data_IF_501087441873
#
_entry.id   IF_501087441873
#
_cell.length_a   1.000
_cell.length_b   1.000
_cell.length_c   1.000
_cell.angle_alpha   90.00
_cell.angle_beta   90.00
_cell.angle_gamma   90.00
#
_symmetry.space_group_name_H-M   'P 1'
#
loop_
_entity.id
_entity.type
_entity.pdbx_description
1 polymer ?
#
# COMPACT_ATOMS: atom_id res chain seq x y z
N UNK A 1 1.58 -16.70 18.18
CA UNK A 1 0.63 -16.02 16.85
C UNK A 1 -0.42 -17.00 17.48
N UNK A 2 -1.01 -17.52 17.53
CA UNK A 2 -2.08 -18.04 18.15
C UNK A 2 -2.74 -17.32 18.96
N UNK A 3 -1.79 -17.62 20.50
CA UNK A 3 -2.07 -16.76 21.37
C UNK A 3 -2.47 -15.31 21.04
N UNK A 4 -1.82 -14.46 20.33
CA UNK A 4 -1.44 -13.23 20.07
C UNK A 4 -3.37 -13.21 19.52
N UNK A 5 -3.38 -13.62 18.11
CA UNK A 5 -4.52 -13.83 17.51
C UNK A 5 -6.00 -13.92 18.29
N UNK A 6 -6.11 -14.96 19.21
CA UNK A 6 -6.75 -15.23 20.15
C UNK A 6 -7.13 -14.33 21.25
N UNK A 7 -5.95 -13.66 21.83
CA UNK A 7 -6.05 -12.17 22.45
C UNK A 7 -6.35 -11.02 21.62
N UNK A 8 -6.40 -10.81 20.63
CA UNK A 8 -7.11 -9.80 19.68
C UNK A 8 -8.27 -9.97 19.36
N UNK A 9 -8.59 -11.42 19.42
CA UNK A 9 -9.95 -11.39 19.37
C UNK A 9 -11.20 -11.69 20.21
N UNK A 10 -10.15 -12.20 21.79
CA UNK A 10 -11.18 -12.10 22.83
C UNK A 10 -11.05 -10.62 23.78
N UNK A 11 -9.88 -10.05 23.96
CA UNK A 11 -10.02 -8.86 24.59
C UNK A 11 -9.94 -7.66 24.04
N UNK A 12 -10.01 -7.39 22.37
CA UNK A 12 -9.92 -6.56 21.63
C UNK A 12 -11.16 -6.08 21.14
N UNK A 13 -11.25 -7.30 20.02
CA UNK A 13 -12.86 -7.45 19.42
C UNK A 13 -14.15 -7.90 20.29
N UNK A 14 -13.96 -8.88 20.97
CA UNK A 14 -15.23 -8.53 21.88
C UNK A 14 -15.14 -7.75 23.59
N UNK A 15 -14.27 -7.74 23.28
CA UNK A 15 -13.83 -6.32 24.80
C UNK A 15 -14.98 -5.05 24.16
N UNK A 16 -14.18 -4.47 22.78
CA UNK A 16 -14.97 -3.00 22.03
C UNK A 16 -16.25 -3.58 21.86
N UNK A 17 -16.96 -4.79 21.24
CA UNK A 17 -18.01 -5.36 20.91
C UNK A 17 -18.93 -5.02 22.45
N UNK A 18 -18.70 -6.02 23.27
CA UNK A 18 -19.10 -5.86 25.00
C UNK A 18 -19.73 -4.39 25.62
N UNK A 19 -18.60 -3.30 25.29
CA UNK A 19 -18.47 -2.20 25.76
C UNK A 19 -19.38 -1.34 24.49
N UNK A 20 -20.16 -1.62 23.52
CA UNK A 20 -20.18 -0.67 22.50
C UNK A 20 -19.73 0.41 22.28
N UNK A 21 -17.98 -0.14 22.15
CA UNK A 21 -17.14 1.23 21.76
C UNK A 21 -17.26 1.11 20.32
N UNK A 22 -17.10 -0.24 19.30
CA UNK A 22 -17.39 -0.05 18.21
C UNK A 22 -18.53 -1.07 17.59
N UNK A 23 -19.14 -0.83 16.20
CA UNK A 23 -20.36 -1.92 15.98
C UNK A 23 -19.87 -2.93 15.23
N UNK A 24 -20.75 -3.34 14.74
CA UNK A 24 -20.70 -4.81 14.11
C UNK A 24 -19.60 -4.43 12.65
N UNK A 25 -20.14 -3.29 12.16
CA UNK A 25 -19.32 -3.22 10.50
C UNK A 25 -17.77 -2.74 10.82
N UNK A 26 -17.50 -1.73 11.80
CA UNK A 26 -16.30 -1.49 12.87
C UNK A 26 -15.31 -2.67 12.46
N UNK A 27 -15.50 -3.40 13.74
CA UNK A 27 -15.17 -4.83 14.14
C UNK A 27 -15.10 -5.81 13.01
N UNK A 28 -15.61 -5.82 12.32
CA UNK A 28 -15.36 -6.59 10.94
C UNK A 28 -14.40 -6.05 9.69
N UNK A 29 -14.18 -4.51 9.73
CA UNK A 29 -13.59 -3.93 8.76
C UNK A 29 -12.02 -4.02 9.66
N UNK A 30 -11.96 -3.38 10.93
CA UNK A 30 -10.78 -3.69 11.76
C UNK A 30 -10.57 -4.42 11.83
N UNK A 31 -11.11 -5.62 12.64
CA UNK A 31 -10.28 -6.66 12.68
C UNK A 31 -10.18 -7.85 11.26
N UNK A 32 -11.37 -8.52 10.88
CA UNK A 32 -11.26 -8.96 9.20
C UNK A 32 -11.73 -9.90 9.97
N UNK A 33 -11.89 -11.20 8.93
CA UNK A 33 -11.81 -12.40 9.56
C UNK A 33 -10.97 -12.96 10.47
N UNK A 34 -10.58 -12.62 11.38
CA UNK A 34 -9.95 -13.27 12.56
C UNK A 34 -10.23 -14.45 12.51
N UNK A 35 -11.71 -14.90 12.73
CA UNK A 35 -12.05 -16.25 12.81
C UNK A 35 -12.11 -17.31 11.84
N UNK A 36 -11.40 -17.16 10.91
CA UNK A 36 -11.08 -17.83 9.28
C UNK A 36 -9.29 -18.17 9.96
N UNK A 37 -8.98 -17.61 10.15
CA UNK A 37 -7.22 -17.46 10.43
C UNK A 37 -7.11 -18.09 11.66
N UNK A 38 -7.39 -18.13 12.77
CA UNK A 38 -6.99 -18.84 13.84
C UNK A 38 -7.21 -20.29 13.88
N UNK A 39 -8.49 -20.82 13.63
CA UNK A 39 -8.42 -22.40 13.17
C UNK A 39 -7.22 -22.89 12.36
N UNK A 40 -6.95 -22.04 11.23
CA UNK A 40 -6.00 -22.34 10.31
C UNK A 40 -4.61 -22.71 11.35
N UNK A 41 -4.41 -22.13 11.94
CA UNK A 41 -3.37 -21.97 13.07
C UNK A 41 -3.25 -23.21 13.81
N UNK A 42 -4.10 -23.01 14.43
CA UNK A 42 -4.43 -24.46 15.54
C UNK A 42 -4.49 -25.78 14.34
N UNK A 43 -5.11 -26.02 13.47
CA UNK A 43 -4.76 -27.03 12.30
C UNK A 43 -3.25 -27.01 12.18
N UNK A 44 -2.41 -26.19 11.97
CA UNK A 44 -1.02 -26.08 11.81
C UNK A 44 -0.40 -26.75 12.69
N UNK A 45 -0.44 -26.69 13.76
CA UNK A 45 0.14 -26.82 15.50
C UNK A 45 -0.02 -28.07 15.56
N UNK A 46 -1.80 -28.50 15.34
CA UNK A 46 -1.71 -29.87 15.57
C UNK A 46 -1.39 -30.57 14.86
N UNK A 47 -0.80 -30.44 13.34
CA UNK A 47 -0.04 -31.02 12.78
C UNK A 47 1.08 -31.22 12.65
N UNK A 48 1.77 -30.85 13.26
CA UNK A 48 3.09 -30.59 13.64
C UNK A 48 3.32 -30.80 15.45
N UNK A 49 2.47 -31.53 15.84
CA UNK A 49 2.42 -31.96 16.96
C UNK A 49 3.31 -33.38 16.99
N UNK A 50 4.48 -33.49 17.73
CA UNK A 50 4.78 -34.98 17.35
C UNK A 50 4.12 -35.96 18.14
N UNK A 51 3.96 -37.30 17.40
CA UNK A 51 3.07 -38.23 18.25
C UNK A 51 3.77 -38.56 19.48
N UNK A 52 4.25 -38.63 20.67
CA UNK A 52 4.39 -38.64 21.73
C UNK A 52 6.05 -38.15 21.93
N UNK A 53 7.25 -38.87 22.09
CA UNK A 53 7.97 -38.03 22.37
C UNK A 53 9.10 -38.61 21.79
N UNK A 54 9.28 -38.37 19.70
CA UNK A 54 9.59 -38.41 18.69
C UNK A 54 9.59 -36.97 18.55
N UNK A 55 10.41 -37.29 17.45
CA UNK A 55 11.03 -35.67 16.46
C UNK A 55 10.24 -36.41 14.99
N UNK A 56 10.32 -34.52 14.67
CA UNK A 56 9.29 -34.96 13.42
C UNK A 56 10.17 -34.53 12.39
N UNK A 57 10.26 -35.82 11.37
CA UNK A 57 10.75 -36.85 10.90
C UNK A 57 10.95 -35.85 9.39
N UNK A 58 9.06 -35.05 8.67
CA UNK A 58 9.83 -34.51 7.70
C UNK A 58 8.13 -33.32 8.21
N UNK A 59 8.67 -32.21 7.39
CA UNK A 59 7.38 -31.04 7.61
C UNK A 59 6.97 -30.46 6.55
N UNK A 60 8.06 -30.84 5.31
CA UNK A 60 7.34 -29.91 3.69
C UNK A 60 6.02 -30.31 3.56
N UNK A 61 5.78 -31.56 3.48
CA UNK A 61 4.16 -32.00 3.01
C UNK A 61 3.04 -31.25 4.08
N UNK A 62 3.89 -31.38 5.08
CA UNK A 62 2.25 -30.54 5.79
C UNK A 62 2.30 -28.83 5.75
N UNK A 63 3.04 -28.49 5.68
CA UNK A 63 3.04 -27.11 5.23
C UNK A 63 2.99 -27.05 3.79
N UNK A 64 3.41 -27.31 2.95
CA UNK A 64 2.80 -27.39 1.51
C UNK A 64 1.48 -27.08 1.49
N UNK A 65 0.50 -28.27 1.75
CA UNK A 65 -1.26 -28.38 1.90
C UNK A 65 -1.84 -27.20 2.80
N UNK A 66 -0.90 -27.01 4.18
CA UNK A 66 -1.54 -25.98 4.45
C UNK A 66 -1.51 -24.61 3.79
N UNK A 67 -0.27 -24.22 3.47
CA UNK A 67 -0.36 -22.90 2.41
C UNK A 67 -1.19 -22.85 0.86
N UNK A 68 -1.48 -24.09 0.57
CA UNK A 68 -2.67 -23.84 -0.52
C UNK A 68 -3.86 -23.50 0.26
N UNK A 69 -4.18 -24.57 1.31
CA UNK A 69 -5.51 -24.11 2.45
C UNK A 69 -5.80 -22.67 2.65
N UNK A 70 -4.88 -21.96 2.98
CA UNK A 70 -4.85 -20.87 3.71
C UNK A 70 -4.59 -19.76 2.90
N UNK A 71 -4.53 -19.62 1.35
CA UNK A 71 -4.10 -19.08 0.53
C UNK A 71 -5.28 -17.41 0.23
N UNK A 72 -6.73 -18.33 0.27
CA UNK A 72 -7.70 -17.43 0.46
C UNK A 72 -7.81 -16.42 1.47
N UNK A 73 -7.57 -16.77 2.08
CA UNK A 73 -7.99 -16.35 3.59
C UNK A 73 -7.38 -15.29 4.24
N UNK A 74 -5.22 -15.85 3.78
CA UNK A 74 -4.67 -14.71 4.23
C UNK A 74 -4.80 -13.74 2.76
N UNK A 75 -5.11 -13.67 1.41
CA UNK A 75 -5.26 -12.50 0.56
C UNK A 75 -6.24 -12.11 0.71
N UNK A 76 -7.33 -12.18 1.79
CA UNK A 76 -8.46 -11.65 1.42
C UNK A 76 -8.21 -10.71 3.04
N UNK A 77 -7.92 -11.34 3.81
CA UNK A 77 -7.37 -10.41 5.22
C UNK A 77 -6.03 -9.58 5.12
N UNK A 78 -4.88 -9.85 4.44
CA UNK A 78 -4.09 -8.52 4.20
C UNK A 78 -4.40 -7.77 3.39
N UNK A 79 -5.12 -8.07 2.54
CA UNK A 79 -5.76 -6.57 1.62
C UNK A 79 -6.54 -5.76 2.27
N UNK A 80 -6.93 -6.34 3.40
CA UNK A 80 -8.05 -5.55 4.05
C UNK A 80 -6.98 -4.68 5.42
N UNK A 81 -6.07 -5.04 5.10
CA UNK A 81 -4.97 -4.27 6.49
C UNK A 81 -4.99 -3.11 6.28
N UNK A 82 -5.01 -2.50 5.01
CA UNK A 82 -5.00 -1.00 5.23
C UNK A 82 -6.31 -0.04 5.33
N UNK A 83 -7.44 -0.78 5.08
CA UNK A 83 -8.62 -0.56 5.29
C UNK A 83 -8.68 -0.37 7.04
N UNK A 84 -8.54 -1.87 7.32
CA UNK A 84 -8.54 -1.94 8.94
C UNK A 84 -7.52 -0.68 9.50
N UNK A 85 -6.18 -0.36 8.75
CA UNK A 85 -5.51 0.80 9.51
C UNK A 85 -5.94 2.03 9.13
N UNK A 86 -6.48 2.52 8.11
CA UNK A 86 -7.02 3.60 8.22
C UNK A 86 -8.58 4.01 8.61
N UNK A 87 -9.00 3.05 9.14
CA UNK A 87 -10.54 3.04 9.81
C UNK A 87 -9.98 3.06 11.99
N UNK A 88 -9.13 2.33 11.66
CA UNK A 88 -8.49 2.30 13.06
C UNK A 88 -7.95 3.71 13.72
N UNK A 89 -7.00 4.15 12.91
CA UNK A 89 -6.48 5.38 12.99
C UNK A 89 -7.45 6.69 13.02
N UNK A 90 -8.39 6.43 12.35
CA UNK A 90 -9.56 7.24 12.44
C UNK A 90 -10.42 7.36 13.68
N UNK A 91 -10.57 6.11 14.20
CA UNK A 91 -11.30 6.23 15.58
C UNK A 91 -10.58 6.32 16.71
N UNK A 92 -9.05 6.47 16.19
CA UNK A 92 -8.12 6.75 17.53
C UNK A 92 -8.15 8.33 17.78
N UNK A 93 -8.90 8.96 16.55
CA UNK A 93 -8.92 10.82 16.60
C UNK A 93 -10.06 11.31 16.97
N UNK A 94 -11.07 9.84 17.20
CA UNK A 94 -12.72 10.85 17.11
C UNK A 94 -12.62 11.73 18.35
N UNK A 95 -13.15 12.74 18.23
CA UNK A 95 -13.79 13.38 19.80
C UNK A 95 -14.18 12.64 21.01
N UNK A 96 -14.86 11.63 21.20
CA UNK A 96 -15.25 10.70 22.12
C UNK A 96 -13.98 9.87 22.90
N UNK A 97 -13.29 9.91 22.16
CA UNK A 97 -11.95 9.12 22.74
C UNK A 97 -12.05 7.92 23.40
N UNK A 98 -13.02 7.24 23.12
CA UNK A 98 -13.84 6.21 23.83
C UNK A 98 -12.44 4.45 23.02
N UNK A 99 -12.07 4.46 21.77
CA UNK A 99 -11.49 4.08 21.00
C UNK A 99 -9.64 3.76 21.92
N UNK A 100 -9.31 5.34 21.67
CA UNK A 100 -7.94 5.69 22.50
C UNK A 100 -7.67 5.54 23.74
N UNK A 101 -8.83 5.69 24.74
CA UNK A 101 -8.80 4.78 25.95
C UNK A 101 -8.94 3.58 26.46
N UNK A 102 -9.51 2.74 25.69
CA UNK A 102 -9.66 1.75 25.55
C UNK A 102 -8.57 0.71 25.40
N UNK A 103 -7.89 1.51 24.14
CA UNK A 103 -6.38 0.68 23.60
C UNK A 103 -5.41 0.89 24.34
N UNK A 104 -5.02 2.31 25.24
CA UNK A 104 -4.06 2.64 26.32
C UNK A 104 -4.50 1.75 27.44
N UNK A 105 -5.40 1.50 28.21
CA UNK A 105 -5.79 0.38 28.97
C UNK A 105 -5.52 -0.45 29.03
N UNK A 106 -5.45 -1.22 27.27
CA UNK A 106 -5.21 -2.47 27.16
C UNK A 106 -3.68 -2.35 27.15
N UNK A 107 -2.73 -1.88 26.81
CA UNK A 107 -1.53 -1.52 26.97
C UNK A 107 -0.84 -1.13 28.11
N UNK A 108 -1.44 -0.46 29.23
CA UNK A 108 -0.78 -0.45 30.46
C UNK A 108 -1.03 -1.75 31.45
N UNK A 109 -1.97 -2.65 30.55
CA UNK A 109 -2.32 -4.41 31.02
C UNK A 109 -1.22 -4.65 30.90
N UNK A 110 -0.96 -5.97 31.98
CA UNK A 110 -0.16 -6.86 31.53
C UNK A 110 0.07 -8.04 30.29
N UNK A 111 -1.20 -8.39 29.66
CA UNK A 111 -1.66 -9.14 28.47
C UNK A 111 -1.07 -8.97 27.57
N UNK A 112 -1.29 -7.45 27.50
CA UNK A 112 -0.25 -6.70 26.06
C UNK A 112 0.88 -7.07 25.88
N UNK A 113 1.87 -7.26 27.01
CA UNK A 113 3.24 -6.83 27.13
C UNK A 113 3.55 -5.79 25.98
N UNK A 114 3.06 -4.46 26.62
CA UNK A 114 3.34 -3.24 25.67
C UNK A 114 2.93 -2.96 24.16
N UNK A 115 2.38 -4.54 23.49
CA UNK A 115 2.55 -4.12 22.35
C UNK A 115 0.77 -3.31 22.02
N UNK A 116 0.61 -2.83 20.79
CA UNK A 116 -0.45 -2.03 20.19
C UNK A 116 -1.52 -2.83 19.67
N UNK A 117 -2.63 -2.59 19.65
CA UNK A 117 -3.45 -3.73 18.70
C UNK A 117 -3.16 -4.39 17.09
N UNK A 118 -2.43 -2.66 16.67
CA UNK A 118 -2.42 -3.11 15.29
C UNK A 118 -0.98 -4.46 15.39
N UNK A 119 -0.11 -3.52 16.17
CA UNK A 119 1.11 -5.19 15.77
C UNK A 119 0.26 -6.81 16.54
N UNK A 120 -1.17 -7.04 17.12
CA UNK A 120 -1.59 -8.30 17.24
C UNK A 120 -2.33 -7.98 15.89
N UNK A 121 -2.70 -7.07 14.94
CA UNK A 121 -3.62 -7.51 13.39
C UNK A 121 -2.55 -7.42 12.14
N UNK A 122 -1.66 -6.95 12.40
CA UNK A 122 -0.48 -7.04 11.45
C UNK A 122 0.83 -8.41 11.58
N UNK A 123 0.27 -9.55 12.52
CA UNK A 123 1.00 -10.66 12.87
C UNK A 123 0.75 -11.55 11.42
N UNK A 124 -0.49 -11.60 11.20
CA UNK A 124 -0.18 -12.55 10.32
C UNK A 124 0.52 -12.29 8.89
N UNK A 125 0.55 -11.32 8.57
CA UNK A 125 1.76 -10.39 7.63
C UNK A 125 3.04 -10.39 7.43
N UNK A 126 3.51 -10.36 8.81
CA UNK A 126 4.63 -10.17 9.43
C UNK A 126 5.02 -11.44 9.64
N UNK A 127 4.20 -12.57 10.17
CA UNK A 127 4.94 -14.10 9.74
C UNK A 127 4.97 -14.36 8.65
N UNK A 128 4.08 -14.65 7.42
CA UNK A 128 3.88 -14.57 5.80
C UNK A 128 5.28 -14.59 5.69
N UNK A 129 6.10 -13.43 5.66
CA UNK A 129 7.23 -12.63 5.33
C UNK A 129 8.25 -13.61 6.16
N UNK A 130 8.09 -14.21 7.19
CA UNK A 130 9.33 -15.17 7.55
C UNK A 130 9.19 -16.26 6.80
N UNK A 131 8.39 -16.85 6.58
CA UNK A 131 8.50 -18.22 6.17
C UNK A 131 9.20 -18.92 5.29
N UNK A 132 9.53 -17.91 3.99
CA UNK A 132 10.63 -18.15 2.84
C UNK A 132 11.90 -18.49 3.95
N UNK A 133 12.31 -17.51 4.93
CA UNK A 133 13.62 -17.39 5.62
C UNK A 133 13.58 -18.71 6.61
N UNK A 134 12.73 -19.15 7.11
CA UNK A 134 12.47 -20.58 7.37
C UNK A 134 12.49 -21.46 6.93
N UNK A 135 12.14 -21.96 5.75
CA UNK A 135 12.34 -22.94 5.44
C UNK A 135 13.54 -23.06 4.48
N UNK A 136 13.77 -22.07 3.84
CA UNK A 136 15.28 -21.75 3.36
C UNK A 136 16.84 -22.68 4.70
N UNK A 137 16.06 -22.17 5.82
CA UNK A 137 17.39 -22.94 6.83
C UNK A 137 16.81 -24.24 7.13
N UNK A 138 15.83 -24.86 6.98
CA UNK A 138 15.51 -25.94 7.08
C UNK A 138 16.18 -26.66 6.05
N UNK A 139 15.60 -26.29 4.60
CA UNK A 139 16.06 -27.34 3.37
C UNK A 139 17.64 -26.84 3.45
N UNK A 140 18.49 -25.94 3.48
CA UNK A 140 19.86 -26.08 4.12
C UNK A 140 20.38 -27.41 5.02
N UNK A 141 19.80 -27.39 5.94
CA UNK A 141 19.71 -28.80 6.43
C UNK A 141 19.41 -29.87 6.36
N UNK A 142 18.18 -29.87 5.67
CA UNK A 142 17.76 -31.43 5.41
C UNK A 142 18.91 -32.11 4.06
N UNK A 143 19.34 -33.33 4.79
CA UNK A 143 20.18 -34.28 3.51
C UNK A 143 19.80 -34.45 2.01
N UNK A 144 20.28 -33.79 1.46
CA UNK A 144 20.04 -34.07 -0.10
C UNK A 144 19.35 -35.63 -0.75
N UNK A 145 19.19 -36.54 0.24
CA UNK A 145 18.59 -38.14 -0.55
C UNK A 145 17.24 -37.97 0.72
N UNK A 146 17.53 -37.20 1.65
CA UNK A 146 15.87 -37.31 2.62
C UNK A 146 14.52 -36.24 1.32
N UNK A 147 13.45 -37.11 1.32
CA UNK A 147 12.39 -36.68 0.34
C UNK A 147 12.04 -35.09 0.61
N UNK A 148 11.93 -34.36 1.86
CA UNK A 148 11.39 -33.36 2.44
C UNK A 148 12.55 -32.79 2.08
N UNK A 149 13.50 -32.72 1.08
CA UNK A 149 14.67 -31.84 0.27
C UNK A 149 13.53 -31.22 -0.44
N UNK A 150 13.46 -32.00 -1.64
CA UNK A 150 12.68 -31.07 -2.67
C UNK A 150 11.31 -30.83 -2.71
N UNK A 151 10.49 -31.40 -1.42
CA UNK A 151 9.20 -30.63 -0.81
C UNK A 151 9.33 -29.02 -0.17
N UNK A 152 10.36 -29.32 0.46
CA UNK A 152 10.96 -27.77 1.44
C UNK A 152 11.24 -26.85 0.11
N UNK A 153 11.61 -26.92 -0.70
CA UNK A 153 11.81 -26.30 -2.23
C UNK A 153 10.66 -25.81 -3.01
N UNK A 154 9.54 -26.63 -2.85
CA UNK A 154 8.34 -26.11 -3.28
C UNK A 154 7.76 -25.30 -3.00
N UNK A 155 7.96 -25.93 -1.34
CA UNK A 155 6.92 -24.75 0.02
C UNK A 155 7.62 -23.55 0.06
N UNK A 156 8.75 -23.40 -0.28
CA UNK A 156 8.97 -21.90 -0.03
C UNK A 156 8.63 -21.42 -1.91
N UNK A 157 8.40 -22.26 -3.07
CA UNK A 157 8.13 -20.85 -3.93
C UNK A 157 6.48 -20.85 -3.78
N UNK A 158 5.70 -21.70 -3.24
CA UNK A 158 4.31 -21.49 -2.84
C UNK A 158 4.27 -20.54 -1.64
N UNK A 159 4.91 -20.59 -0.82
CA UNK A 159 4.78 -19.26 0.59
C UNK A 159 5.29 -17.94 -0.20
N UNK A 160 6.20 -17.90 -1.40
CA UNK A 160 6.53 -16.62 -2.18
C UNK A 160 5.60 -16.03 -3.47
N UNK A 161 4.97 -17.21 -3.32
CA UNK A 161 4.21 -16.78 -4.59
C UNK A 161 3.01 -16.19 -3.57
N UNK A 162 2.08 -16.82 -2.73
CA UNK A 162 1.74 -16.46 -1.84
C UNK A 162 1.50 -14.81 -1.63
N UNK A 163 2.79 -14.48 -0.91
CA UNK A 163 3.49 -13.34 -0.90
C UNK A 163 3.15 -12.30 -1.96
N UNK A 164 3.18 -12.53 -3.15
CA UNK A 164 2.92 -11.98 -4.65
C UNK A 164 1.29 -11.89 -4.50
N UNK A 165 0.79 -12.58 -4.48
CA UNK A 165 -0.46 -12.43 -4.13
C UNK A 165 -1.38 -11.67 -3.61
N UNK A 166 -1.03 -12.18 -1.83
CA UNK A 166 -1.06 -10.64 -1.22
C UNK A 166 -0.85 -9.33 -1.28
N UNK A 167 0.40 -9.18 -2.33
CA UNK A 167 0.62 -7.70 -2.37
C UNK A 167 0.62 -7.29 -3.76
N UNK A 168 -0.42 -8.34 -4.50
CA UNK A 168 -1.27 -7.55 -5.22
C UNK A 168 -2.35 -7.32 -5.27
N UNK A 169 -3.04 -8.22 -4.25
CA UNK A 169 -4.53 -7.41 -3.66
C UNK A 169 -4.26 -6.44 -2.70
N UNK A 170 -3.23 -6.10 -2.01
CA UNK A 170 -3.16 -5.53 -1.40
C UNK A 170 -2.43 -3.95 -2.12
N UNK A 171 -2.42 -4.12 -3.55
CA UNK A 171 -2.31 -2.65 -4.51
C UNK A 171 -3.08 -2.54 -4.81
N UNK A 172 -4.07 -3.30 -5.57
CA UNK A 172 -5.39 -3.39 -5.85
C UNK A 172 -6.45 -3.03 -4.91
N UNK A 173 -6.46 -2.89 -3.92
CA UNK A 173 -7.06 -1.91 -2.63
C UNK A 173 -6.55 -0.84 -2.45
N UNK A 174 -5.72 -0.73 -2.32
CA UNK A 174 -4.90 1.05 -2.42
C UNK A 174 -5.33 2.08 -3.50
N UNK A 175 -5.59 1.10 -4.92
CA UNK A 175 -5.90 1.71 -5.78
C UNK A 175 -7.43 2.26 -6.09
N UNK A 176 -8.16 0.74 -5.49
CA UNK A 176 -9.40 1.02 -5.24
C UNK A 176 -10.24 2.32 -4.06
N UNK A 177 -9.54 2.17 -3.35
CA UNK A 177 -9.58 3.34 -1.89
C UNK A 177 -9.11 4.54 -2.56
N UNK A 178 -7.81 4.93 -3.50
CA UNK A 178 -7.79 6.06 -4.13
C UNK A 178 -8.91 6.55 -5.10
N UNK A 179 -8.94 5.83 -5.93
CA UNK A 179 -9.98 5.79 -7.07
C UNK A 179 -11.18 6.40 -6.58
N UNK A 180 -12.01 5.66 -5.26
CA UNK A 180 -13.16 6.35 -5.09
C UNK A 180 -13.02 7.50 -4.29
N UNK A 181 -11.91 7.91 -3.58
CA UNK A 181 -11.57 9.54 -3.40
C UNK A 181 -11.62 10.51 -4.34
N UNK A 182 -11.43 10.04 -6.04
CA UNK A 182 -11.40 11.08 -6.88
C UNK A 182 -12.51 12.06 -7.15
N UNK A 183 -11.93 12.87 -6.98
CA UNK A 183 -13.28 14.29 -7.65
C UNK A 183 -12.91 14.64 -8.77
N UNK A 184 -13.82 14.68 -9.65
CA UNK A 184 -13.64 15.29 -11.02
C UNK A 184 -14.31 16.63 -11.10
N UNK A 185 -13.27 17.56 -11.61
CA UNK A 185 -13.86 18.93 -11.61
C UNK A 185 -14.87 19.16 -12.92
N UNK A 186 -14.57 18.21 -14.19
CA UNK A 186 -15.17 18.55 -15.21
C UNK A 186 -15.07 17.15 -15.88
N UNK A 187 -16.49 16.51 -16.53
CA UNK A 187 -16.83 15.19 -17.25
C UNK A 187 -15.77 14.84 -17.93
N UNK A 188 -15.09 15.80 -18.64
CA UNK A 188 -14.34 14.99 -19.76
C UNK A 188 -12.73 14.88 -19.33
N UNK A 189 -12.75 14.51 -17.86
CA UNK A 189 -11.76 14.26 -16.78
C UNK A 189 -11.74 12.59 -16.72
N UNK A 190 -13.37 12.31 -16.67
CA UNK A 190 -12.70 10.59 -16.70
C UNK A 190 -12.79 9.80 -17.86
N UNK A 191 -11.24 8.88 -16.73
CA UNK A 191 -11.09 7.93 -18.28
C UNK A 191 -11.47 6.53 -17.81
N UNK A 192 -11.50 5.79 -18.73
CA UNK A 192 -12.00 4.24 -18.58
C UNK A 192 -11.06 3.36 -17.86
N UNK A 193 -9.72 3.92 -18.25
CA UNK A 193 -8.33 3.30 -17.59
C UNK A 193 -7.92 3.59 -15.76
N UNK A 194 -9.36 4.47 -15.41
CA UNK A 194 -8.44 5.15 -13.64
C UNK A 194 -9.29 3.48 -12.77
N UNK A 195 -11.00 3.29 -13.48
CA UNK A 195 -11.62 2.40 -12.78
C UNK A 195 -11.06 1.13 -12.76
N UNK A 196 -9.76 0.97 -14.05
CA UNK A 196 -9.33 -0.46 -14.22
C UNK A 196 -8.21 -0.62 -13.05
N UNK A 197 -7.29 0.72 -12.88
CA UNK A 197 -6.10 0.53 -12.11
C UNK A 197 -5.70 -0.36 -10.98
N UNK A 198 -5.54 -1.51 -10.96
CA UNK A 198 -4.90 -2.38 -9.40
C UNK A 198 -3.51 -2.20 -9.30
N UNK A 199 -2.74 -1.06 -10.04
CA UNK A 199 -1.41 -0.95 -9.52
C UNK A 199 -0.95 -0.08 -9.11
N UNK A 200 -0.66 0.58 -8.08
CA UNK A 200 0.15 1.98 -7.86
C UNK A 200 1.64 1.91 -7.35
N UNK A 201 2.34 2.47 -9.05
CA UNK A 201 3.66 2.38 -9.19
C UNK A 201 4.34 3.53 -8.15
N UNK A 202 4.06 4.23 -8.11
CA UNK A 202 4.25 5.84 -7.41
C UNK A 202 3.57 6.80 -6.92
N UNK A 203 3.48 7.65 -5.74
CA UNK A 203 2.56 8.42 -5.27
C UNK A 203 3.79 9.40 -4.07
N UNK A 204 3.27 10.92 -4.52
CA UNK A 204 3.58 11.71 -3.60
C UNK A 204 3.50 13.53 -3.95
N UNK A 205 3.73 13.85 -3.24
CA UNK A 205 3.03 15.73 -3.46
C UNK A 205 4.48 15.92 -4.27
N UNK A 206 4.37 16.83 -5.25
CA UNK A 206 5.05 17.24 -6.48
C UNK A 206 4.64 19.24 -6.29
N UNK A 207 5.50 20.04 -6.76
CA UNK A 207 4.96 21.19 -6.94
C UNK A 207 5.50 21.60 -8.27
N UNK A 208 4.32 22.18 -9.22
CA UNK A 208 4.27 22.43 -10.70
C UNK A 208 4.88 23.90 -10.63
N UNK A 209 5.27 24.63 -11.85
CA UNK A 209 5.99 25.59 -12.51
C UNK A 209 5.15 26.54 -11.66
N UNK A 210 3.76 27.07 -11.35
CA UNK A 210 3.27 27.65 -10.74
C UNK A 210 3.16 27.83 -9.10
N UNK A 211 3.83 27.11 -8.68
CA UNK A 211 4.14 26.84 -7.10
C UNK A 211 2.92 26.08 -6.34
N UNK A 212 2.19 25.19 -7.04
CA UNK A 212 0.74 24.98 -6.56
C UNK A 212 1.39 23.54 -6.42
N UNK A 213 0.96 23.01 -5.14
CA UNK A 213 1.54 21.70 -4.08
C UNK A 213 0.21 20.88 -5.09
N UNK A 214 0.75 19.70 -6.03
CA UNK A 214 -0.08 18.64 -6.56
C UNK A 214 -0.03 17.15 -5.09
N UNK A 215 -0.68 16.43 -5.53
CA UNK A 215 -0.58 14.88 -4.91
C UNK A 215 -0.84 14.17 -6.10
N UNK A 216 0.32 13.70 -6.66
CA UNK A 216 0.07 12.46 -7.98
C UNK A 216 0.44 11.17 -7.97
N UNK A 217 -0.42 10.99 -8.64
CA UNK A 217 -0.68 9.59 -8.40
C UNK A 217 0.12 8.57 -9.57
N UNK A 218 0.82 7.69 -10.08
CA UNK A 218 1.38 7.19 -11.26
C UNK A 218 0.83 5.72 -10.85
N UNK A 219 -0.03 4.88 -11.56
CA UNK A 219 -0.56 3.47 -11.91
C UNK A 219 0.38 3.14 -12.76
N UNK A 220 -0.14 1.94 -13.14
CA UNK A 220 0.61 0.72 -14.36
C UNK A 220 0.50 1.90 -15.51
N UNK A 221 -1.26 1.90 -15.92
CA UNK A 221 -1.00 2.62 -17.57
C UNK A 221 -1.95 4.43 -17.41
N UNK A 222 -2.11 4.86 -16.08
CA UNK A 222 -2.46 6.14 -16.02
C UNK A 222 -1.48 7.07 -15.19
N UNK A 223 -1.56 8.36 -15.51
CA UNK A 223 -0.83 9.29 -14.58
C UNK A 223 -1.74 10.57 -13.71
N UNK A 224 -2.18 10.29 -12.69
CA UNK A 224 -3.07 11.45 -12.37
C UNK A 224 -2.78 12.69 -11.64
N UNK A 225 -2.72 13.86 -12.04
CA UNK A 225 -2.62 15.18 -11.26
C UNK A 225 -3.51 15.44 -10.23
N UNK A 226 -3.32 15.88 -8.91
CA UNK A 226 -4.68 15.87 -8.19
C UNK A 226 -4.24 17.33 -7.18
N UNK A 227 -5.22 17.54 -6.72
CA UNK A 227 -5.01 18.68 -4.75
C UNK A 227 -5.75 18.04 -4.04
N UNK A 228 -4.93 17.84 -3.08
CA UNK A 228 -5.93 17.10 -1.62
C UNK A 228 -6.87 18.34 -1.03
N UNK A 229 -8.17 17.62 -1.33
CA UNK A 229 -9.22 17.96 -0.94
C UNK A 229 -9.83 17.87 0.50
N UNK A 230 -10.41 18.30 1.27
CA UNK A 230 -11.54 17.71 2.39
C UNK A 230 -13.11 17.85 1.88
N UNK A 231 -13.89 17.01 1.67
CA UNK A 231 -15.23 17.01 1.05
C UNK A 231 -16.18 15.91 2.22
N UNK A 232 -16.87 17.04 3.25
CA UNK A 232 -17.34 16.41 4.31
C UNK A 232 -16.66 15.90 5.74
N UNK A 233 -15.36 16.58 5.64
CA UNK A 233 -14.45 15.92 6.82
C UNK A 233 -13.96 14.64 6.15
N UNK A 234 -13.91 14.07 5.07
CA UNK A 234 -13.05 12.92 4.21
C UNK A 234 -11.87 13.75 3.31
N UNK A 235 -10.90 13.17 3.15
CA UNK A 235 -9.63 13.54 2.96
C UNK A 235 -9.86 12.91 1.26
N UNK A 236 -9.73 13.52 0.17
CA UNK A 236 -10.40 13.39 -1.50
C UNK A 236 -9.33 14.06 -1.95
N UNK A 237 -9.44 13.54 -3.43
CA UNK A 237 -8.01 13.56 -4.35
C UNK A 237 -8.88 14.69 -5.65
N UNK A 238 -9.02 16.05 -5.70
CA UNK A 238 -9.05 16.60 -7.03
C UNK A 238 -8.54 16.57 -8.00
N UNK A 239 -9.28 16.27 -8.96
CA UNK A 239 -7.74 16.03 -10.28
C UNK A 239 -8.16 17.84 -11.17
N UNK A 240 -6.81 18.28 -11.22
CA UNK A 240 -6.71 19.83 -11.64
C UNK A 240 -6.22 19.66 -13.30
N UNK A 241 -5.74 18.44 -13.69
CA UNK A 241 -5.62 18.37 -15.28
C UNK A 241 -6.11 17.19 -15.95
N UNK A 242 -6.15 17.01 -16.97
CA UNK A 242 -6.25 15.42 -17.75
C UNK A 242 -5.75 14.29 -17.45
N UNK A 243 -6.19 12.91 -16.65
CA UNK A 243 -5.00 11.48 -16.70
C UNK A 243 -4.49 12.04 -18.20
N UNK A 244 -3.60 11.48 -17.82
CA UNK A 244 -2.31 10.92 -19.51
C UNK A 244 -2.23 9.27 -18.89
N UNK A 245 -2.38 8.85 -20.36
CA UNK A 245 -1.92 7.38 -20.15
C UNK A 245 -0.66 7.21 -20.71
N UNK A 246 -0.17 6.22 -19.77
CA UNK A 246 1.50 5.86 -19.68
C UNK A 246 1.97 5.83 -21.14
N UNK A 247 1.40 5.27 -22.13
CA UNK A 247 1.63 4.86 -23.25
C UNK A 247 1.88 6.33 -24.37
N UNK A 248 1.48 7.23 -23.71
CA UNK A 248 1.72 8.61 -24.39
C UNK A 248 2.34 9.46 -23.62
N UNK A 249 2.81 9.33 -22.45
CA UNK A 249 3.40 10.18 -21.12
C UNK A 249 5.29 10.04 -21.65
N UNK A 250 6.08 11.32 -21.41
CA UNK A 250 6.87 11.36 -21.89
C UNK A 250 7.43 12.35 -20.75
N UNK A 251 8.88 11.90 -20.51
CA UNK A 251 9.34 12.53 -18.71
C UNK A 251 10.98 13.12 -19.75
N UNK A 252 11.26 14.18 -18.88
CA UNK A 252 12.22 14.79 -19.63
C UNK A 252 12.56 15.29 -18.29
N UNK A 253 14.31 14.92 -17.88
CA UNK A 253 15.02 15.02 -16.31
C UNK A 253 15.58 16.70 -16.89
N UNK A 254 15.44 17.75 -15.84
CA UNK A 254 16.26 18.51 -16.00
C UNK A 254 17.12 18.89 -14.70
N UNK A 255 18.42 19.42 -15.47
CA UNK A 255 19.55 19.53 -14.57
C UNK A 255 19.17 20.41 -13.62
N UNK A 256 19.75 20.73 -12.54
CA UNK A 256 20.08 21.69 -11.64
C UNK A 256 21.08 22.90 -11.96
N UNK A 257 20.28 24.08 -11.79
CA UNK A 257 21.30 25.01 -12.48
C UNK A 257 20.47 25.67 -13.58
N UNK A 258 19.95 24.61 -14.08
CA UNK A 258 19.08 25.38 -15.99
C UNK A 258 18.04 26.42 -15.25
N UNK A 259 18.28 27.54 -15.91
CA UNK A 259 17.67 28.55 -16.09
C UNK A 259 15.86 28.37 -16.69
N UNK A 260 14.71 28.30 -15.95
CA UNK A 260 13.54 28.09 -17.07
C UNK A 260 12.84 29.01 -16.71
N UNK A 261 12.28 30.12 -17.77
CA UNK A 261 11.66 31.17 -17.99
C UNK A 261 10.18 30.85 -17.47
N UNK A 262 9.74 29.26 -17.35
CA UNK A 262 8.32 28.92 -17.21
C UNK A 262 8.39 28.89 -15.42
N UNK A 263 9.01 28.90 -14.57
CA UNK A 263 9.27 28.61 -13.17
C UNK A 263 9.43 30.08 -12.81
N UNK A 264 9.47 31.37 -13.02
CA UNK A 264 9.23 32.87 -12.78
C UNK A 264 7.83 33.37 -13.28
N UNK A 265 6.80 32.42 -12.98
CA UNK A 265 5.46 32.41 -13.81
C UNK A 265 4.68 32.64 -12.76
N UNK A 266 4.64 33.08 -11.24
CA UNK A 266 4.16 33.25 -10.14
C UNK A 266 3.71 34.63 -10.02
N UNK A 267 2.16 34.57 -9.55
CA UNK A 267 1.40 36.01 -9.25
C UNK A 267 2.40 37.11 -8.49
N UNK A 268 3.55 37.26 -7.57
CA UNK A 268 3.96 37.83 -7.15
C UNK A 268 5.79 38.17 -7.28
N UNK A 269 6.23 37.86 -8.77
CA UNK A 269 7.40 37.42 -9.31
C UNK A 269 7.56 38.52 -10.36
N UNK A 270 6.20 39.02 -10.81
CA UNK A 270 6.53 40.45 -11.42
C UNK A 270 6.98 41.65 -11.64
N UNK A 271 7.24 41.99 -10.30
CA UNK A 271 8.33 43.13 -9.51
C UNK A 271 9.38 42.92 -9.38
N UNK A 272 10.14 41.71 -8.68
CA UNK A 272 11.27 41.85 -8.99
C UNK A 272 12.38 40.09 -8.90
N UNK A 273 12.28 40.08 -9.97
CA UNK A 273 13.18 38.33 -10.69
C UNK A 273 13.71 38.05 -11.38
N UNK A 274 15.09 37.75 -11.59
CA UNK A 274 15.77 37.18 -12.49
C UNK A 274 15.25 35.35 -12.53
N UNK A 275 15.57 34.89 -13.58
CA UNK A 275 15.22 33.83 -13.70
C UNK A 275 15.28 32.43 -12.80
N UNK A 276 14.37 31.73 -12.33
CA UNK A 276 14.92 31.17 -11.12
C UNK A 276 15.40 29.71 -11.70
N UNK A 277 16.46 29.66 -10.95
CA UNK A 277 17.33 28.41 -11.51
C UNK A 277 16.19 27.10 -11.03
N UNK A 278 16.53 26.28 -11.81
CA UNK A 278 15.62 24.78 -11.56
C UNK A 278 16.38 23.73 -10.66
N UNK A 279 15.65 23.10 -9.45
CA UNK A 279 16.10 22.90 -8.59
C UNK A 279 15.29 20.91 -8.49
N UNK A 280 15.79 20.02 -8.26
CA UNK A 280 14.87 18.91 -8.49
C UNK A 280 13.72 18.88 -9.16
N UNK A 281 13.93 19.49 -10.81
CA UNK A 281 12.87 19.34 -11.40
C UNK A 281 12.65 18.78 -12.46
N UNK A 282 11.50 18.17 -13.09
CA UNK A 282 11.52 17.33 -14.15
C UNK A 282 10.08 17.68 -14.77
N UNK A 283 10.14 17.32 -16.29
CA UNK A 283 8.82 17.87 -17.28
C UNK A 283 8.34 16.81 -17.51
N UNK A 284 6.96 16.55 -17.59
CA UNK A 284 5.67 15.68 -17.91
C UNK A 284 5.45 16.41 -18.82
N UNK A 285 5.25 15.66 -20.39
CA UNK A 285 4.50 15.70 -21.20
C UNK A 285 3.55 15.03 -21.99
N UNK A 286 2.62 15.24 -22.70
CA UNK A 286 1.67 14.22 -23.05
C UNK A 286 1.46 14.07 -24.68
N UNK A 287 2.40 13.18 -25.21
CA UNK A 287 2.58 13.24 -27.34
C UNK A 287 0.91 13.40 -27.66
N UNK A 288 -0.27 13.17 -27.23
CA UNK A 288 -1.26 13.33 -27.89
C UNK A 288 -1.70 14.83 -27.96
N UNK A 289 -1.45 15.24 -29.65
CA UNK A 289 -1.90 16.25 -29.43
C UNK A 289 -3.27 16.37 -30.54
N UNK A 290 -4.24 15.81 -30.32
CA UNK A 290 -5.43 16.19 -31.17
C UNK A 290 -6.70 17.58 -30.76
N UNK A 291 -5.72 18.91 -30.85
CA UNK A 291 -6.38 19.55 -31.71
C UNK A 291 -6.08 21.14 -31.90
N UNK A 292 -6.11 21.70 -32.71
CA UNK A 292 -5.62 22.90 -33.49
C UNK A 292 -5.63 24.04 -32.81
N UNK A 293 -5.78 24.17 -31.50
CA UNK A 293 -6.38 25.28 -30.49
C UNK A 293 -5.89 25.53 -29.27
N UNK A 294 -5.06 24.63 -28.50
CA UNK A 294 -4.24 24.55 -27.47
C UNK A 294 -3.20 23.90 -27.15
N UNK A 295 -2.23 24.74 -27.50
CA UNK A 295 -0.74 23.86 -27.44
C UNK A 295 0.03 23.94 -25.92
N UNK A 296 -0.53 24.58 -25.59
CA UNK A 296 -0.38 25.45 -23.72
C UNK A 296 -0.53 24.57 -23.05
N UNK A 297 -1.06 23.25 -22.61
CA UNK A 297 -1.71 22.46 -21.31
C UNK A 297 -1.62 20.99 -21.20
N UNK A 298 -0.20 20.65 -22.64
CA UNK A 298 0.32 18.92 -22.70
C UNK A 298 1.47 19.07 -21.87
N UNK A 299 2.10 19.79 -21.49
CA UNK A 299 3.27 20.09 -20.60
C UNK A 299 3.52 20.67 -19.40
N UNK A 300 3.87 20.06 -18.61
CA UNK A 300 4.12 20.96 -16.79
C UNK A 300 4.90 20.31 -16.60
N UNK A 301 5.85 21.18 -15.65
CA UNK A 301 7.15 21.08 -14.53
C UNK A 301 6.85 21.17 -13.89
N UNK A 302 7.18 19.99 -12.85
CA UNK A 302 7.14 19.00 -11.43
C UNK A 302 8.56 19.07 -10.61
N UNK A 303 8.23 19.97 -9.67
CA UNK A 303 9.34 20.33 -8.37
C UNK A 303 9.60 18.54 -7.53
N UNK A 304 10.17 18.53 -7.55
CA UNK A 304 10.08 17.15 -6.42
C UNK A 304 10.75 17.97 -5.07
N UNK A 305 10.64 17.48 -3.91
CA UNK A 305 11.04 18.45 -2.34
C UNK A 305 12.44 18.14 -2.22
N UNK A 306 13.63 17.18 -2.83
CA UNK A 306 14.78 17.02 -2.93
C UNK A 306 15.00 15.81 -3.81
N UNK A 307 16.36 16.14 -4.00
CA UNK A 307 16.62 14.86 -4.84
C UNK A 307 16.85 13.32 -4.93
N UNK A 308 16.68 12.82 -3.87
CA UNK A 308 15.97 11.38 -3.60
C UNK A 308 15.07 11.13 -4.19
N UNK A 309 13.58 12.32 -3.50
CA UNK A 309 12.59 12.41 -4.24
C UNK A 309 12.05 12.55 -5.59
N UNK A 310 13.05 13.39 -6.18
CA UNK A 310 12.97 13.27 -7.77
C UNK A 310 13.32 11.56 -8.50
N UNK A 311 14.45 11.38 -7.61
CA UNK A 311 15.28 9.62 -8.35
C UNK A 311 14.08 8.81 -7.97
N UNK A 312 13.02 8.82 -6.94
CA UNK A 312 12.34 8.03 -7.17
C UNK A 312 11.23 8.01 -7.75
N UNK A 313 10.63 9.10 -8.30
CA UNK A 313 10.22 9.78 -8.96
C UNK A 313 10.34 9.16 -10.87
N UNK A 314 11.69 9.38 -11.01
CA UNK A 314 12.53 8.89 -12.26
C UNK A 314 12.83 7.48 -12.30
N UNK A 315 12.64 6.77 -11.21
CA UNK A 315 13.00 5.55 -11.34
C UNK A 315 11.91 4.82 -11.38
N UNK A 316 10.37 5.05 -10.91
CA UNK A 316 8.72 4.86 -11.24
C UNK A 316 9.02 4.91 -12.23
N UNK A 317 9.06 5.97 -13.61
CA UNK A 317 8.66 6.10 -14.58
C UNK A 317 9.57 5.03 -14.98
N UNK A 318 10.19 5.24 -15.03
CA UNK A 318 12.03 3.79 -16.09
C UNK A 318 11.18 2.69 -15.69
N UNK A 319 10.67 2.11 -14.62
CA UNK A 319 10.05 0.91 -14.42
C UNK A 319 8.79 0.79 -15.25
N UNK A 320 8.09 1.60 -15.95
CA UNK A 320 7.30 1.50 -16.42
C UNK A 320 7.18 1.24 -18.24
N UNK A 321 8.98 1.63 -18.67
CA UNK A 321 9.42 1.72 -19.59
C UNK A 321 9.46 2.68 -20.39
N UNK A 322 8.79 3.89 -20.05
CA UNK A 322 8.36 5.38 -20.13
C UNK A 322 9.14 5.84 -21.28
N UNK A 323 9.49 5.83 -22.46
CA UNK A 323 10.64 6.57 -23.35
C UNK A 323 10.77 7.76 -22.69
N UNK A 324 12.09 7.93 -22.73
CA UNK A 324 12.83 9.35 -22.41
C UNK A 324 12.62 10.19 -23.38
N UNK A 325 12.46 11.81 -23.21
CA UNK A 325 12.13 12.45 -24.60
C UNK A 325 13.75 13.11 -24.68
#
# INVERSE_FOLDING_TARGET
MIENLGLAQRVYRNGMKTLNILNDFELKQIFGPLEDILPLHEDLLFRLKPKGNSSIDAVGQIYLEWFQRIRSSYVSYCSNLINAKELLDAKRCEENGRVDDYLKRCTDSGFSRKLDLWDFLDQPRSRLMKYPILFKRIHKRTKDSHEDKRILLETINIVEELINDVSQATSAQICSNIIAKLVYTNDEQKHSLIETQTRLICQGELKNNRGQKLHVFLFDEIILFTRIATRNGVKSYQLTNYPISVEFLRIEDIEDGVKIPELSSGSFSRTLAGSKSARNVFRCSSVFSSDNNNNRNNSMLLQARDIYDKQQWLSAFRSLKITNG
#
